data_IF_016320984471
#
_entry.id   IF_016320984471
#
_cell.length_a   1.000
_cell.length_b   1.000
_cell.length_c   1.000
_cell.angle_alpha   90.00
_cell.angle_beta   90.00
_cell.angle_gamma   90.00
#
_symmetry.space_group_name_H-M   'P 1'
#
loop_
_entity.id
_entity.type
_entity.pdbx_description
1 polymer ?
#
# COMPACT_ATOMS: atom_id res chain seq x y z
N UNK A 1 -46.40 -13.66 6.34
CA UNK A 1 -45.34 -13.98 7.64
C UNK A 1 -43.89 -12.92 6.92
N UNK A 2 -43.97 -11.99 7.60
CA UNK A 2 -42.32 -11.42 7.27
C UNK A 2 -41.61 -11.94 8.45
N UNK A 3 -40.04 -12.40 8.68
CA UNK A 3 -39.35 -13.18 9.30
C UNK A 3 -38.31 -12.24 9.31
N UNK A 4 -38.55 -11.02 10.86
CA UNK A 4 -38.05 -10.39 11.17
C UNK A 4 -36.43 -11.21 11.53
N UNK A 5 -35.30 -10.58 11.01
CA UNK A 5 -34.01 -11.57 10.75
C UNK A 5 -33.12 -10.41 11.68
N UNK A 6 -33.15 -11.17 13.06
CA UNK A 6 -32.51 -10.25 14.12
C UNK A 6 -31.12 -10.27 14.07
N UNK A 7 -30.55 -9.61 12.99
CA UNK A 7 -29.11 -9.14 12.97
C UNK A 7 -28.72 -8.69 14.21
N UNK A 8 -27.75 -9.95 15.14
CA UNK A 8 -26.62 -9.03 16.38
C UNK A 8 -25.52 -8.44 15.52
N UNK A 9 -26.08 -6.98 16.29
CA UNK A 9 -25.34 -6.28 15.67
C UNK A 9 -23.48 -6.49 15.99
N UNK A 10 -23.25 -6.78 17.21
CA UNK A 10 -22.01 -7.27 17.54
C UNK A 10 -21.90 -8.29 17.16
N UNK A 11 -22.02 -9.34 16.37
CA UNK A 11 -21.85 -10.02 14.94
C UNK A 11 -21.13 -9.51 13.67
N UNK A 12 -21.85 -8.17 13.50
CA UNK A 12 -21.61 -7.60 11.97
C UNK A 12 -19.83 -6.98 12.61
N UNK A 13 -19.47 -6.94 13.86
CA UNK A 13 -18.96 -5.50 14.42
C UNK A 13 -17.21 -6.21 14.06
N UNK A 14 -17.51 -7.89 14.66
CA UNK A 14 -16.93 -8.81 14.76
C UNK A 14 -16.32 -9.16 13.81
N UNK A 15 -17.13 -9.17 12.20
CA UNK A 15 -16.89 -9.30 11.48
C UNK A 15 -15.73 -7.92 10.77
N UNK A 16 -16.19 -6.70 11.12
CA UNK A 16 -15.44 -5.87 10.66
C UNK A 16 -14.20 -6.11 11.46
N UNK A 17 -14.02 -6.19 12.52
CA UNK A 17 -12.48 -6.32 13.13
C UNK A 17 -11.88 -6.67 12.52
N UNK A 18 -12.21 -8.20 12.26
CA UNK A 18 -11.41 -9.21 11.63
C UNK A 18 -10.95 -9.45 10.64
N UNK A 19 -11.72 -7.92 9.48
CA UNK A 19 -11.11 -8.10 8.15
C UNK A 19 -10.14 -6.27 8.08
N UNK A 20 -10.30 -5.79 9.50
CA UNK A 20 -9.28 -4.76 9.41
C UNK A 20 -7.63 -5.32 10.18
N UNK A 21 -8.38 -6.46 10.36
CA UNK A 21 -6.68 -7.18 11.21
C UNK A 21 -5.75 -7.86 9.91
N UNK A 22 -6.93 -8.03 9.03
CA UNK A 22 -5.96 -8.95 7.52
C UNK A 22 -4.67 -8.02 7.24
N UNK A 23 -3.38 -8.95 7.61
CA UNK A 23 -2.29 -8.57 7.12
C UNK A 23 -1.97 -7.43 7.01
N UNK A 24 -1.27 -6.82 7.97
CA UNK A 24 -0.23 -6.08 8.04
C UNK A 24 1.24 -6.79 8.05
N UNK A 25 1.63 -7.53 7.00
CA UNK A 25 2.77 -7.94 6.40
C UNK A 25 3.90 -6.73 6.87
N UNK A 26 4.13 -6.35 8.05
CA UNK A 26 5.06 -5.84 8.20
C UNK A 26 6.47 -6.56 7.52
N UNK A 27 6.40 -6.47 6.39
CA UNK A 27 8.20 -6.25 5.62
C UNK A 27 8.28 -5.17 5.72
N UNK A 28 9.18 -4.45 7.37
CA UNK A 28 9.95 -3.64 7.86
C UNK A 28 11.07 -3.82 6.73
N UNK A 29 10.90 -3.12 5.75
CA UNK A 29 12.04 -3.32 4.55
C UNK A 29 12.96 -2.31 5.66
N UNK A 30 13.69 -2.96 6.57
CA UNK A 30 15.20 -3.00 6.76
C UNK A 30 15.97 -2.59 6.02
N UNK A 31 16.20 -0.80 6.02
CA UNK A 31 17.33 -0.02 5.01
C UNK A 31 16.68 0.15 3.62
N UNK A 32 16.27 1.76 4.13
CA UNK A 32 16.27 2.70 3.20
C UNK A 32 14.89 3.03 2.04
N UNK A 33 14.69 1.95 2.12
CA UNK A 33 13.31 1.90 0.90
C UNK A 33 12.00 0.54 1.34
N UNK A 34 11.48 1.15 0.87
CA UNK A 34 9.63 1.00 1.26
C UNK A 34 8.72 0.77 -0.25
N UNK A 35 8.07 0.00 -0.30
CA UNK A 35 6.57 -0.12 -1.26
C UNK A 35 5.98 1.13 -1.45
N UNK A 36 5.85 1.97 -2.48
CA UNK A 36 4.99 3.24 -2.54
C UNK A 36 3.29 2.55 -2.59
N UNK A 37 2.90 3.06 -0.84
CA UNK A 37 1.58 2.86 -0.62
C UNK A 37 0.85 3.66 -1.38
N UNK A 38 0.84 4.76 -2.60
CA UNK A 38 0.03 5.08 -3.35
C UNK A 38 0.12 4.41 -5.06
N UNK A 39 1.35 3.47 -5.34
CA UNK A 39 0.91 2.96 -6.57
C UNK A 39 1.57 0.87 -6.23
N UNK A 40 0.41 0.31 -4.97
CA UNK A 40 0.38 -0.73 -4.84
C UNK A 40 0.81 -2.25 -5.78
N UNK A 41 1.87 -2.64 -5.93
CA UNK A 41 2.09 -3.55 -7.25
C UNK A 41 1.98 -3.05 -8.62
N UNK A 42 2.33 -2.06 -8.29
CA UNK A 42 2.58 -0.95 -9.88
C UNK A 42 3.56 -1.75 -10.99
N UNK A 43 3.39 -1.60 -11.93
CA UNK A 43 3.65 -2.33 -13.32
C UNK A 43 4.56 -1.07 -14.16
N UNK A 44 5.81 -0.82 -13.86
CA UNK A 44 6.34 0.23 -14.74
C UNK A 44 6.46 0.26 -15.82
N UNK A 45 5.60 -0.42 -17.09
CA UNK A 45 5.79 -0.38 -18.14
C UNK A 45 5.69 0.34 -19.16
N UNK A 46 4.88 1.38 -18.64
CA UNK A 46 4.95 2.92 -19.15
C UNK A 46 6.01 4.13 -19.41
N UNK A 47 7.36 3.16 -19.41
CA UNK A 47 8.53 3.49 -19.52
C UNK A 47 8.70 4.75 -18.71
N UNK A 48 9.16 5.88 -19.11
CA UNK A 48 9.52 6.90 -18.65
C UNK A 48 7.80 7.76 -17.80
N UNK A 49 7.04 7.56 -18.37
CA UNK A 49 5.66 7.62 -17.72
C UNK A 49 5.52 6.94 -15.84
N UNK A 50 5.79 5.96 -16.48
CA UNK A 50 5.38 4.85 -15.48
C UNK A 50 6.87 5.29 -14.70
N UNK A 51 8.00 5.48 -14.72
CA UNK A 51 9.34 5.92 -13.64
C UNK A 51 8.79 7.54 -13.59
N UNK A 52 8.02 8.15 -14.07
CA UNK A 52 7.75 9.95 -13.22
C UNK A 52 6.28 9.47 -12.40
N UNK A 53 5.50 8.73 -12.98
CA UNK A 53 4.50 8.58 -11.54
C UNK A 53 4.89 8.15 -10.56
N UNK A 54 5.85 6.81 -10.39
CA UNK A 54 6.04 6.41 -9.11
C UNK A 54 7.17 7.42 -8.46
N UNK A 55 7.92 8.09 -9.16
CA UNK A 55 8.82 9.05 -8.28
C UNK A 55 7.80 10.01 -7.63
N UNK A 56 6.47 10.55 -8.28
CA UNK A 56 6.36 11.81 -8.09
C UNK A 56 5.09 11.16 -6.33
N UNK A 57 4.68 9.90 -6.46
CA UNK A 57 4.30 9.24 -5.21
C UNK A 57 5.29 9.35 -4.23
N UNK A 58 6.18 8.77 -4.78
CA UNK A 58 7.08 8.62 -3.69
C UNK A 58 7.91 9.77 -3.11
N UNK A 59 7.63 11.20 -3.75
CA UNK A 59 8.38 12.15 -3.12
C UNK A 59 7.35 12.65 -2.20
N UNK A 60 5.61 12.89 -3.16
CA UNK A 60 5.04 12.85 -1.71
C UNK A 60 3.85 12.39 -0.55
N UNK A 61 4.72 11.03 -0.51
CA UNK A 61 5.24 10.34 0.69
C UNK A 61 6.66 10.65 1.48
N UNK A 62 7.02 11.59 0.86
CA UNK A 62 8.39 11.79 2.09
C UNK A 62 9.47 11.63 1.67
N UNK A 63 9.61 10.68 0.71
CA UNK A 63 11.05 10.01 0.20
C UNK A 63 11.44 10.87 -0.33
N UNK A 64 12.92 10.67 -0.94
CA UNK A 64 13.88 11.68 -1.75
C UNK A 64 13.41 10.93 -3.56
N UNK A 65 13.76 9.79 -3.74
CA UNK A 65 13.55 9.21 -4.71
C UNK A 65 12.55 8.06 -4.93
N UNK A 66 11.84 7.84 -5.91
CA UNK A 66 11.09 6.70 -6.42
C UNK A 66 11.88 5.83 -7.38
N UNK A 67 11.81 4.51 -7.19
CA UNK A 67 12.80 3.90 -7.98
C UNK A 67 11.75 2.35 -8.79
N UNK A 68 11.08 2.81 -9.76
CA UNK A 68 10.60 1.93 -10.81
C UNK A 68 11.42 0.74 -11.13
N UNK A 69 10.73 -0.25 -10.45
CA UNK A 69 11.06 -1.59 -10.97
C UNK A 69 9.69 -2.80 -11.59
N UNK A 70 10.39 -3.81 -12.30
CA UNK A 70 9.35 -4.39 -13.25
C UNK A 70 8.03 -4.81 -13.01
N UNK A 71 7.55 -4.51 -11.35
CA UNK A 71 6.71 -5.22 -10.93
C UNK A 71 6.46 -4.23 -9.64
N UNK A 72 6.92 -3.27 -9.22
CA UNK A 72 6.71 -2.52 -8.28
C UNK A 72 7.13 -1.04 -8.44
N UNK A 73 6.68 -0.26 -7.04
CA UNK A 73 7.46 1.18 -7.14
C UNK A 73 7.97 1.16 -5.60
N UNK A 74 9.15 1.65 -5.47
CA UNK A 74 10.18 1.20 -4.50
C UNK A 74 10.13 2.97 -4.21
N UNK A 75 10.29 3.29 -3.09
CA UNK A 75 10.17 4.90 -2.49
C UNK A 75 11.88 4.51 -1.49
N UNK A 76 12.73 5.56 -1.81
CA UNK A 76 13.93 5.42 -1.26
C UNK A 76 14.16 6.98 -0.29
N UNK A 77 14.76 6.90 1.58
CA UNK A 77 14.60 7.62 1.93
C UNK A 77 16.13 8.56 1.78
N UNK A 78 15.89 9.64 2.07
CA UNK A 78 17.32 10.86 2.02
C UNK A 78 17.68 10.00 2.72
N UNK A 79 19.34 10.15 2.10
CA UNK A 79 20.05 10.17 3.37
C UNK A 79 20.74 8.48 3.22
N UNK A 80 20.42 7.80 2.34
CA UNK A 80 20.85 6.55 2.61
C UNK A 80 21.38 6.56 0.89
N UNK A 81 22.88 6.20 1.32
CA UNK A 81 24.00 5.39 0.54
C UNK A 81 23.61 4.53 -0.40
#
# INVERSE_FOLDING_TARGET
>A
MGKIIIINLSAILLVFLLVSTGLMDKGEAQGCEWECKGLPNFKCWLGYAGHKLCNDFCISEGAAEGNCFPHACLCRKAGCS
#
